data_IF_389522143174
#
_entry.id   IF_389522143174
#
_cell.length_a   1.000
_cell.length_b   1.000
_cell.length_c   1.000
_cell.angle_alpha   90.00
_cell.angle_beta   90.00
_cell.angle_gamma   90.00
#
_symmetry.space_group_name_H-M   'P 1'
#
loop_
_entity.id
_entity.type
_entity.pdbx_description
1 polymer ?
#
# COMPACT_ATOMS: atom_id res chain seq x y z
N UNK A 1 -7.57 2.16 -18.27
CA UNK A 1 -8.21 2.28 -17.05
C UNK A 1 -7.24 1.64 -15.62
N UNK A 2 -6.89 0.48 -15.81
CA UNK A 2 -6.31 -0.39 -15.27
C UNK A 2 -4.76 0.09 -14.74
N UNK A 3 -4.22 0.83 -15.76
CA UNK A 3 -2.85 1.34 -15.87
C UNK A 3 -2.67 2.97 -15.26
N UNK A 4 -3.65 3.62 -15.29
CA UNK A 4 -4.38 4.48 -14.54
C UNK A 4 -4.68 4.26 -13.11
N UNK A 5 -5.45 3.39 -12.79
CA UNK A 5 -5.34 3.07 -10.93
C UNK A 5 -4.02 2.29 -10.41
N UNK A 6 -3.56 1.53 -11.23
CA UNK A 6 -1.97 1.05 -11.14
C UNK A 6 -1.06 2.72 -10.44
N UNK A 7 -1.19 3.20 -11.44
CA UNK A 7 -0.24 4.87 -11.13
C UNK A 7 -0.66 5.35 -9.95
N UNK A 8 -1.93 5.60 -10.00
CA UNK A 8 -2.49 6.21 -8.48
C UNK A 8 -2.38 5.58 -7.08
N UNK A 9 -2.26 4.16 -7.44
CA UNK A 9 -1.44 3.67 -5.82
C UNK A 9 0.31 3.66 -5.78
N UNK A 10 0.63 3.53 -6.96
CA UNK A 10 2.25 3.56 -6.90
C UNK A 10 2.36 5.13 -6.60
N UNK A 11 1.83 6.25 -7.03
CA UNK A 11 1.79 7.46 -6.57
C UNK A 11 1.43 7.61 -4.82
N UNK A 12 0.49 6.96 -4.58
CA UNK A 12 0.69 7.12 -3.22
C UNK A 12 1.70 6.29 -2.37
N UNK A 13 2.02 5.33 -2.98
CA UNK A 13 3.64 5.15 -2.00
C UNK A 13 4.74 5.55 -2.18
N UNK A 14 4.77 6.26 -3.23
CA UNK A 14 5.96 6.66 -3.53
C UNK A 14 5.86 8.80 -3.03
N UNK A 15 4.40 8.68 -2.58
CA UNK A 15 4.23 10.17 -1.87
C UNK A 15 4.83 9.68 -0.66
N UNK A 16 4.50 8.73 0.36
CA UNK A 16 5.17 7.72 1.72
C UNK A 16 6.65 8.05 1.36
N UNK A 17 7.04 7.23 0.45
CA UNK A 17 9.21 6.78 0.80
C UNK A 17 9.10 8.53 0.70
N UNK A 18 8.54 9.04 -0.09
CA UNK A 18 9.62 10.48 -0.41
C UNK A 18 9.52 11.23 0.96
N UNK A 19 8.71 10.93 2.14
CA UNK A 19 8.68 11.56 3.45
C UNK A 19 10.05 11.28 3.91
N UNK A 20 10.53 10.12 4.13
CA UNK A 20 12.14 10.11 4.16
C UNK A 20 13.63 10.71 3.64
N UNK A 21 13.76 11.19 4.52
CA UNK A 21 14.71 12.21 4.45
C UNK A 21 16.50 11.34 3.19
N UNK A 22 17.04 11.97 2.55
CA UNK A 22 18.41 10.72 2.00
C UNK A 22 19.36 10.48 2.50
N UNK A 23 19.29 11.79 3.65
CA UNK A 23 20.35 11.74 4.40
C UNK A 23 19.79 12.06 5.62
N UNK A 24 21.21 12.07 6.54
CA UNK A 24 20.93 12.27 8.13
C UNK A 24 22.30 12.61 8.60
N UNK A 25 22.08 13.40 10.12
CA UNK A 25 23.08 13.88 10.50
C UNK A 25 23.22 12.66 11.99
N UNK A 26 24.67 12.26 11.97
CA UNK A 26 24.58 11.73 13.24
C UNK A 26 25.92 11.75 13.73
N UNK A 27 25.87 11.43 14.88
CA UNK A 27 27.15 11.54 15.61
C UNK A 27 27.52 10.08 16.11
N UNK A 28 28.87 9.73 15.87
CA UNK A 28 29.45 8.79 16.27
C UNK A 28 30.64 8.54 16.64
N UNK A 29 30.82 8.58 17.86
CA UNK A 29 32.45 8.39 18.25
C UNK A 29 32.35 10.13 18.65
N UNK A 30 31.42 11.11 18.86
CA UNK A 30 31.61 12.12 19.11
C UNK A 30 31.67 13.24 18.22
N UNK A 31 31.65 12.56 17.05
CA UNK A 31 31.74 13.50 15.79
C UNK A 31 30.37 13.19 14.56
N UNK A 32 30.34 14.77 14.27
CA UNK A 32 28.97 14.72 14.08
C UNK A 32 29.40 14.46 12.41
N UNK A 33 28.59 13.90 11.64
CA UNK A 33 28.91 13.17 10.05
C UNK A 33 27.40 13.25 9.80
N UNK A 34 27.29 13.58 8.13
CA UNK A 34 26.58 13.17 7.71
C UNK A 34 26.38 12.11 6.91
N UNK A 35 25.26 10.90 6.94
CA UNK A 35 25.22 9.89 5.94
C UNK A 35 24.10 9.27 5.12
N UNK A 36 24.34 8.93 4.41
CA UNK A 36 23.19 8.22 3.59
C UNK A 36 21.80 7.88 4.82
N UNK A 37 20.88 7.78 4.50
CA UNK A 37 19.89 7.48 5.70
C UNK A 37 19.36 5.82 5.47
N UNK A 38 19.92 5.06 4.53
CA UNK A 38 20.50 3.62 4.51
C UNK A 38 21.46 3.12 5.76
N UNK A 39 22.30 3.96 5.61
CA UNK A 39 23.88 3.49 6.58
C UNK A 39 23.52 4.03 8.19
N UNK A 40 22.10 4.10 8.77
CA UNK A 40 22.47 4.58 9.71
C UNK A 40 21.75 3.18 10.40
N UNK A 41 22.03 2.91 11.57
CA UNK A 41 22.27 1.86 12.81
C UNK A 41 21.61 1.86 13.50
N UNK A 42 20.87 1.05 14.15
CA UNK A 42 20.47 0.67 15.59
C UNK A 42 21.58 1.09 16.57
N UNK A 43 20.91 2.22 17.22
CA UNK A 43 22.06 3.09 18.87
C UNK A 43 22.86 4.22 18.03
N UNK A 44 22.83 4.51 16.85
CA UNK A 44 23.25 5.86 16.66
C UNK A 44 22.42 7.08 17.09
N UNK A 45 23.09 8.25 17.11
CA UNK A 45 22.65 9.16 17.61
C UNK A 45 22.20 10.31 16.79
N UNK A 46 21.03 10.48 16.57
CA UNK A 46 20.75 11.13 15.48
C UNK A 46 20.47 12.44 15.72
N UNK A 47 20.71 13.65 14.60
CA UNK A 47 20.36 15.07 15.30
C UNK A 47 19.65 15.63 14.09
N UNK A 48 18.32 16.26 14.79
CA UNK A 48 17.95 16.80 14.46
C UNK A 48 17.19 18.10 14.42
N UNK A 49 17.14 19.39 13.44
CA UNK A 49 16.91 20.71 13.18
C UNK A 49 15.81 20.99 13.04
N UNK A 50 14.97 22.30 13.20
CA UNK A 50 14.17 22.79 12.65
C UNK A 50 14.23 22.80 10.75
N UNK A 51 13.19 21.93 10.90
CA UNK A 51 12.40 21.74 9.31
C UNK A 51 13.36 20.41 8.51
N UNK A 52 14.39 19.71 9.45
CA UNK A 52 14.38 18.88 8.76
C UNK A 52 13.42 17.32 9.33
N UNK A 53 13.64 16.19 8.16
CA UNK A 53 12.86 15.20 8.21
C UNK A 53 13.27 14.25 9.50
N UNK A 54 12.88 13.48 9.97
CA UNK A 54 13.31 12.24 10.90
C UNK A 54 13.67 11.45 10.00
N UNK A 55 14.57 10.52 10.12
CA UNK A 55 14.91 9.65 9.18
C UNK A 55 14.58 8.20 9.69
N UNK A 56 14.48 7.97 11.24
CA UNK A 56 14.65 6.84 11.60
C UNK A 56 13.56 6.70 12.79
N UNK A 57 12.94 5.83 13.99
CA UNK A 57 12.39 5.81 15.07
C UNK A 57 13.16 5.85 16.14
N UNK A 58 12.61 6.35 17.22
CA UNK A 58 14.07 6.20 18.30
C UNK A 58 13.26 6.69 19.58
N UNK A 59 14.15 7.08 20.23
CA UNK A 59 14.13 7.86 21.71
C UNK A 59 14.57 9.37 21.99
N UNK A 60 14.34 10.24 22.27
CA UNK A 60 14.80 11.19 22.83
C UNK A 60 15.81 11.26 24.08
N UNK A 61 17.12 11.62 23.41
CA UNK A 61 18.06 11.70 24.17
C UNK A 61 18.29 12.65 25.17
N UNK A 62 18.11 14.05 24.45
CA UNK A 62 18.89 15.29 24.64
C UNK A 62 18.22 16.33 23.68
N UNK A 63 17.41 17.64 23.84
CA UNK A 63 17.04 18.71 23.89
C UNK A 63 15.50 18.35 23.67
N UNK A 64 14.88 19.39 23.06
CA UNK A 64 13.59 19.83 22.86
C UNK A 64 13.11 20.52 22.23
N UNK A 65 11.71 19.77 21.27
CA UNK A 65 11.27 20.99 19.99
C UNK A 65 10.05 20.16 19.45
N UNK A 66 9.14 20.46 19.01
CA UNK A 66 7.95 20.19 18.33
C UNK A 66 7.74 19.55 16.92
N UNK A 67 7.09 18.78 16.97
CA UNK A 67 7.09 17.43 15.40
C UNK A 67 6.07 17.24 15.29
N UNK A 68 5.89 17.90 13.92
CA UNK A 68 4.91 17.76 13.00
C UNK A 68 4.66 16.15 12.74
N UNK A 69 3.61 15.42 13.17
CA UNK A 69 3.48 13.82 12.64
C UNK A 69 2.22 13.17 12.51
N UNK A 70 1.78 14.65 11.71
CA UNK A 70 0.30 14.61 10.82
C UNK A 70 0.66 13.07 9.69
N UNK A 71 1.18 13.35 8.65
CA UNK A 71 1.75 12.69 7.78
C UNK A 71 1.60 10.85 8.04
N UNK A 72 1.82 10.58 9.65
CA UNK A 72 1.68 9.12 10.07
C UNK A 72 0.28 9.47 10.66
N UNK A 73 -0.28 10.46 11.87
CA UNK A 73 -1.37 10.36 12.54
C UNK A 73 -2.79 10.94 12.16
N UNK A 74 -2.28 11.49 10.89
CA UNK A 74 -3.30 12.80 10.66
C UNK A 74 -3.67 14.10 11.42
N UNK A 75 -2.93 14.18 12.74
CA UNK A 75 -3.25 15.28 13.67
C UNK A 75 -2.51 16.81 13.13
N UNK A 76 -3.07 17.85 12.80
CA UNK A 76 -2.24 18.47 12.54
C UNK A 76 -1.56 19.33 13.11
N UNK A 77 -1.95 19.45 14.51
CA UNK A 77 -1.44 20.24 15.54
C UNK A 77 0.28 19.44 15.71
N UNK A 78 1.37 19.94 15.86
CA UNK A 78 2.54 19.49 16.09
C UNK A 78 2.53 19.21 17.49
N UNK A 79 3.58 17.99 18.16
CA UNK A 79 3.74 17.45 19.03
C UNK A 79 4.53 17.89 19.88
N UNK A 80 4.96 18.66 20.75
CA UNK A 80 5.74 18.70 21.42
C UNK A 80 6.50 17.43 22.11
N UNK A 81 7.92 17.33 22.06
CA UNK A 81 9.17 16.38 22.13
C UNK A 81 10.11 16.63 23.11
N UNK A 82 10.42 16.05 24.08
CA UNK A 82 11.46 16.20 25.27
C UNK A 82 11.87 15.00 25.60
N UNK A 83 12.69 14.93 26.36
CA UNK A 83 13.81 13.60 26.61
C UNK A 83 13.05 12.74 27.04
N UNK A 84 13.15 11.39 26.58
CA UNK A 84 12.61 10.33 26.85
C UNK A 84 11.35 9.75 26.08
N UNK A 85 10.26 10.62 25.23
CA UNK A 85 9.65 10.77 24.60
C UNK A 85 9.99 9.68 23.14
N UNK A 86 9.04 9.50 22.44
CA UNK A 86 9.47 8.51 21.54
C UNK A 86 8.98 9.54 19.97
N UNK A 87 10.08 9.05 19.23
CA UNK A 87 9.99 10.04 18.25
C UNK A 87 9.61 9.10 16.61
N UNK A 88 8.95 9.32 15.63
CA UNK A 88 8.89 8.62 14.83
C UNK A 88 9.38 9.10 13.16
N UNK A 89 10.11 7.85 12.05
CA UNK A 89 10.50 8.37 11.26
C UNK A 89 9.47 8.88 10.20
N UNK A 90 9.70 9.87 9.21
CA UNK A 90 8.95 10.64 8.14
C UNK A 90 7.87 11.71 9.02
N UNK A 91 8.17 12.04 9.77
CA UNK A 91 7.97 13.39 10.87
C UNK A 91 8.59 14.21 10.69
N UNK A 92 8.19 15.66 10.46
CA UNK A 92 9.42 16.43 10.39
C UNK A 92 9.41 17.78 12.01
N UNK A 93 10.06 17.90 12.29
CA UNK A 93 10.43 18.85 13.44
C UNK A 93 10.33 20.41 13.10
N UNK A 94 9.27 20.99 13.89
CA UNK A 94 8.86 22.16 13.20
C UNK A 94 9.80 23.18 13.90
N UNK A 95 10.39 23.00 15.34
CA UNK A 95 10.96 23.83 16.27
C UNK A 95 11.37 23.38 16.78
N UNK A 96 12.81 23.91 17.58
CA UNK A 96 13.52 23.18 18.21
C UNK A 96 14.91 22.83 17.82
N UNK A 97 15.49 21.26 18.73
CA UNK A 97 16.77 20.72 18.50
C UNK A 97 16.51 19.59 18.89
N UNK A 98 16.82 18.17 18.24
CA UNK A 98 15.94 17.38 18.73
C UNK A 98 17.68 16.35 18.82
N UNK A 99 18.25 15.54 19.94
CA UNK A 99 18.89 14.42 19.39
C UNK A 99 18.23 12.96 20.25
N UNK A 100 18.19 12.13 19.49
CA UNK A 100 17.60 10.68 19.79
C UNK A 100 18.36 9.86 19.06
N UNK A 101 18.34 8.33 19.93
CA UNK A 101 18.83 7.22 19.93
C UNK A 101 17.66 6.28 19.01
N UNK A 102 18.70 6.00 17.43
CA UNK A 102 17.94 4.95 16.91
C UNK A 102 17.85 4.01 17.48
N UNK A 103 16.34 3.07 17.10
CA UNK A 103 15.60 2.10 17.39
C UNK A 103 15.64 1.32 16.46
N UNK A 104 14.56 2.06 15.77
CA UNK A 104 14.12 1.01 14.35
C UNK A 104 14.52 1.41 13.24
N UNK A 105 15.42 0.78 12.30
CA UNK A 105 16.14 1.65 11.12
C UNK A 105 15.17 0.59 9.81
N UNK A 106 15.86 1.52 8.84
CA UNK A 106 15.41 0.64 7.39
C UNK A 106 14.12 0.23 7.37
N UNK A 107 14.27 -0.92 7.40
CA UNK A 107 12.39 -1.87 6.60
C UNK A 107 12.01 -1.88 8.10
N UNK A 108 12.27 -1.93 9.57
CA UNK A 108 11.69 -1.78 10.35
C UNK A 108 11.59 -0.76 11.12
N UNK A 109 11.51 0.43 10.53
CA UNK A 109 10.65 1.66 10.87
C UNK A 109 9.09 1.75 10.40
N UNK A 110 8.72 2.48 11.63
CA UNK A 110 7.23 2.74 11.78
C UNK A 110 6.44 3.30 10.17
N UNK A 111 6.75 3.60 9.73
CA UNK A 111 7.11 4.21 8.23
C UNK A 111 7.06 2.98 6.85
N UNK A 112 7.96 2.13 6.86
CA UNK A 112 8.45 0.88 6.32
C UNK A 112 7.26 0.22 6.86
N UNK A 113 6.75 -0.12 8.08
CA UNK A 113 5.66 -0.98 8.57
C UNK A 113 4.24 -0.59 7.52
N UNK A 114 3.89 0.56 7.44
CA UNK A 114 3.25 1.26 7.34
C UNK A 114 3.05 1.03 5.90
N UNK A 115 3.95 1.47 5.16
CA UNK A 115 4.26 0.79 3.58
C UNK A 115 3.48 -0.58 3.19
N UNK A 116 4.71 -1.32 3.68
CA UNK A 116 4.48 -2.94 3.95
C UNK A 116 2.66 -3.20 3.94
N UNK A 117 2.24 -3.03 5.21
CA UNK A 117 0.67 -2.93 5.41
C UNK A 117 -0.18 -2.51 4.37
N UNK A 118 0.12 -1.32 3.57
CA UNK A 118 -0.48 -0.86 2.34
C UNK A 118 -0.39 -1.77 0.94
N UNK A 119 0.63 -2.80 0.81
CA UNK A 119 1.09 -2.95 -0.09
C UNK A 119 0.54 -4.77 0.46
N UNK A 120 0.80 -5.18 1.34
CA UNK A 120 0.13 -6.12 1.76
C UNK A 120 -1.44 -6.15 1.57
N UNK A 121 -2.28 -5.42 1.63
CA UNK A 121 -3.69 -5.24 1.60
C UNK A 121 -4.26 -4.86 0.46
N UNK A 122 -3.53 -4.05 -0.58
CA UNK A 122 -3.68 -3.63 -1.90
C UNK A 122 -3.37 -5.07 -3.02
N UNK A 123 -2.21 -6.58 -2.26
CA UNK A 123 -2.08 -7.86 -2.64
C UNK A 123 -3.01 -8.61 -2.21
N UNK A 124 -3.74 -8.79 -0.89
CA UNK A 124 -4.79 -9.59 -0.47
C UNK A 124 -6.24 -9.45 -1.46
N UNK A 125 -6.41 -10.77 -1.95
CA UNK A 125 -7.24 -10.76 -2.64
C UNK A 125 -8.57 -11.02 -1.68
N UNK A 126 -9.79 -10.25 -1.80
CA UNK A 126 -11.04 -9.74 -0.92
C UNK A 126 -11.80 -11.12 -1.22
N UNK A 127 -12.80 -11.32 -0.35
CA UNK A 127 -13.59 -12.78 -0.91
C UNK A 127 -14.27 -12.54 -2.01
N UNK A 128 -14.81 -11.45 -2.70
CA UNK A 128 -15.62 -11.12 -3.96
C UNK A 128 -14.75 -11.61 -4.73
N UNK A 129 -13.46 -11.17 -5.01
CA UNK A 129 -12.77 -11.90 -5.63
C UNK A 129 -12.28 -13.54 -5.92
N UNK A 130 -12.19 -14.03 -4.47
CA UNK A 130 -12.42 -15.86 -4.21
C UNK A 130 -13.04 -16.29 -5.11
N UNK A 131 -14.60 -15.55 -5.04
CA UNK A 131 -15.92 -16.04 -5.67
C UNK A 131 -15.53 -16.41 -6.63
N UNK A 132 -15.21 -14.83 -7.42
CA UNK A 132 -15.14 -14.94 -8.77
C UNK A 132 -14.34 -15.79 -9.19
N UNK A 133 -13.18 -15.42 -9.06
CA UNK A 133 -11.86 -16.71 -9.32
C UNK A 133 -12.36 -18.40 -9.09
N UNK A 134 -13.42 -18.39 -8.22
CA UNK A 134 -14.19 -20.25 -8.18
C UNK A 134 -15.20 -20.50 -9.62
N UNK A 135 -16.23 -19.38 -9.53
CA UNK A 135 -17.08 -19.18 -10.41
C UNK A 135 -16.40 -19.35 -11.81
N UNK A 136 -15.35 -18.59 -12.06
CA UNK A 136 -14.38 -18.79 -13.58
C UNK A 136 -13.47 -19.98 -13.77
N UNK A 137 -13.15 -20.70 -12.51
CA UNK A 137 -13.22 -22.30 -12.85
C UNK A 137 -13.60 -22.76 -13.02
N UNK A 138 -15.37 -22.94 -13.44
CA UNK A 138 -16.40 -23.84 -13.32
C UNK A 138 -16.50 -23.27 -14.71
N UNK A 139 -16.55 -22.04 -14.98
CA UNK A 139 -17.22 -21.78 -15.97
C UNK A 139 -16.57 -21.77 -17.48
N UNK A 140 -15.24 -21.54 -17.13
CA UNK A 140 -14.16 -21.20 -18.42
C UNK A 140 -14.34 -22.64 -18.91
N UNK A 141 -14.30 -23.73 -18.21
CA UNK A 141 -14.51 -25.39 -18.95
C UNK A 141 -15.92 -25.68 -19.44
N UNK A 142 -16.77 -25.02 -19.44
CA UNK A 142 -17.94 -24.90 -19.76
C UNK A 142 -17.79 -24.01 -20.88
N UNK A 143 -17.52 -23.25 -21.07
CA UNK A 143 -17.45 -22.49 -22.07
C UNK A 143 -16.38 -22.92 -23.29
N UNK A 144 -15.17 -23.94 -22.83
CA UNK A 144 -14.87 -24.22 -23.94
C UNK A 144 -15.46 -25.15 -24.69
N UNK A 145 -16.41 -26.27 -23.58
CA UNK A 145 -17.08 -27.52 -24.30
C UNK A 145 -17.94 -27.08 -25.12
N UNK A 146 -18.65 -25.99 -24.79
CA UNK A 146 -19.81 -25.12 -25.84
C UNK A 146 -18.86 -24.59 -27.14
N UNK A 147 -17.91 -23.96 -27.01
CA UNK A 147 -17.08 -23.49 -28.59
C UNK A 147 -17.04 -25.20 -29.40
N UNK A 148 -16.43 -26.06 -28.56
CA UNK A 148 -15.75 -27.61 -29.28
C UNK A 148 -16.98 -28.06 -30.04
N UNK A 149 -18.19 -27.79 -29.17
CA UNK A 149 -19.70 -28.60 -29.84
C UNK A 149 -19.90 -27.53 -30.80
N UNK A 150 -19.78 -26.26 -30.61
CA UNK A 150 -20.55 -25.05 -31.69
C UNK A 150 -19.57 -25.52 -33.33
N UNK A 151 -18.36 -25.62 -32.83
CA UNK A 151 -17.21 -25.87 -33.97
C UNK A 151 -17.78 -27.40 -34.93
N UNK A 152 -17.51 -28.04 -33.83
CA UNK A 152 -18.18 -29.33 -34.34
C UNK A 152 -19.55 -29.70 -34.95
N UNK A 153 -20.23 -28.96 -34.62
CA UNK A 153 -21.86 -28.68 -35.23
C UNK A 153 -21.84 -28.33 -36.78
N UNK A 154 -21.30 -26.86 -36.78
CA UNK A 154 -21.09 -26.15 -37.93
C UNK A 154 -20.13 -27.00 -39.24
N UNK A 155 -19.35 -27.95 -38.72
CA UNK A 155 -18.89 -28.51 -39.84
C UNK A 155 -19.68 -29.49 -40.52
N UNK A 156 -20.37 -30.16 -39.59
CA UNK A 156 -21.48 -31.34 -39.89
C UNK A 156 -22.14 -30.74 -40.75
N UNK A 157 -22.54 -29.39 -40.68
CA UNK A 157 -23.59 -28.64 -41.36
C UNK A 157 -23.09 -28.62 -42.76
N UNK A 158 -22.18 -28.66 -42.81
CA UNK A 158 -21.30 -28.59 -44.30
C UNK A 158 -20.85 -27.19 -43.98
N UNK A 159 -20.96 -26.27 -43.38
CA UNK A 159 -20.16 -25.25 -43.27
C UNK A 159 -18.62 -25.30 -43.85
N UNK A 160 -18.34 -24.33 -44.74
CA UNK A 160 -16.74 -23.91 -44.73
C UNK A 160 -15.77 -23.83 -43.10
N UNK A 161 -14.57 -24.30 -42.66
CA UNK A 161 -13.78 -24.68 -41.32
C UNK A 161 -13.87 -23.08 -41.09
N UNK A 162 -13.37 -21.95 -41.94
CA UNK A 162 -13.75 -20.85 -41.70
C UNK A 162 -14.24 -20.02 -40.75
N UNK A 163 -15.75 -20.46 -41.14
CA UNK A 163 -17.33 -20.40 -40.53
C UNK A 163 -17.19 -21.12 -39.10
N UNK A 164 -17.35 -22.32 -39.13
CA UNK A 164 -16.87 -23.04 -37.95
C UNK A 164 -16.27 -22.43 -36.87
N UNK A 165 -14.95 -21.86 -37.51
CA UNK A 165 -13.85 -21.37 -36.52
C UNK A 165 -14.28 -19.89 -36.12
N UNK A 166 -15.38 -19.31 -37.06
CA UNK A 166 -15.23 -18.06 -36.11
C UNK A 166 -16.49 -18.32 -35.06
N UNK A 167 -17.40 -19.11 -35.62
CA UNK A 167 -18.68 -19.15 -34.41
C UNK A 167 -17.98 -19.95 -33.44
N UNK A 168 -17.21 -20.65 -33.50
CA UNK A 168 -16.44 -21.28 -31.97
C UNK A 168 -15.60 -19.77 -31.21
N UNK A 169 -14.34 -19.19 -31.88
CA UNK A 169 -14.00 -18.00 -31.34
C UNK A 169 -15.04 -17.09 -30.69
N UNK A 170 -16.50 -16.90 -31.24
CA UNK A 170 -17.35 -16.03 -31.32
C UNK A 170 -17.73 -15.97 -29.82
N UNK A 171 -17.97 -17.06 -29.76
CA UNK A 171 -18.29 -18.43 -28.19
C UNK A 171 -17.70 -17.48 -27.03
N UNK A 172 -16.26 -17.85 -27.65
CA UNK A 172 -14.92 -17.95 -26.26
C UNK A 172 -14.90 -16.56 -26.51
N UNK A 173 -14.93 -15.41 -27.03
CA UNK A 173 -14.87 -14.21 -26.57
C UNK A 173 -15.91 -13.26 -26.11
N UNK A 174 -17.06 -13.98 -26.49
CA UNK A 174 -18.21 -12.92 -25.60
C UNK A 174 -18.46 -13.57 -24.12
N UNK A 175 -17.95 -14.85 -24.33
CA UNK A 175 -18.39 -15.57 -22.62
C UNK A 175 -17.07 -15.23 -22.04
N UNK A 176 -16.21 -14.61 -22.06
CA UNK A 176 -14.52 -13.88 -21.46
C UNK A 176 -15.46 -13.26 -20.16
N UNK A 177 -15.61 -13.58 -19.19
CA UNK A 177 -16.11 -12.80 -17.63
C UNK A 177 -14.71 -11.67 -17.13
N UNK A 178 -13.84 -11.29 -18.23
CA UNK A 178 -12.52 -10.73 -17.75
C UNK A 178 -12.73 -9.21 -17.01
N UNK A 179 -13.74 -8.82 -16.98
CA UNK A 179 -14.34 -7.34 -16.25
C UNK A 179 -14.22 -7.70 -14.92
N UNK A 180 -14.65 -8.94 -14.69
CA UNK A 180 -14.53 -9.07 -13.21
C UNK A 180 -13.78 -9.59 -12.27
N UNK A 181 -12.75 -10.26 -12.92
CA UNK A 181 -11.22 -10.25 -12.08
C UNK A 181 -9.99 -9.13 -11.82
N UNK A 182 -10.61 -8.43 -13.07
CA UNK A 182 -9.63 -7.38 -12.69
C UNK A 182 -10.60 -5.69 -11.89
N UNK A 183 -11.64 -5.71 -12.22
CA UNK A 183 -12.65 -4.75 -11.46
C UNK A 183 -12.29 -4.81 -9.88
N UNK A 184 -12.32 -5.72 -8.97
CA UNK A 184 -12.11 -5.53 -7.67
C UNK A 184 -11.21 -5.88 -7.03
N UNK A 185 -9.30 -5.92 -7.37
CA UNK A 185 -8.20 -6.01 -7.07
C UNK A 185 -7.98 -4.34 -7.47
N UNK A 186 -8.55 -4.06 -8.56
CA UNK A 186 -8.19 -2.48 -8.64
C UNK A 186 -9.06 -1.01 -7.63
N UNK A 187 -10.51 -1.70 -7.42
CA UNK A 187 -10.92 -1.06 -6.54
C UNK A 187 -10.39 -0.74 -4.89
N UNK A 188 -10.25 -2.38 -4.66
CA UNK A 188 -9.18 -2.52 -3.15
C UNK A 188 -7.74 -1.32 -3.54
N UNK A 189 -6.99 -1.75 -4.44
CA UNK A 189 -5.97 -0.57 -4.54
C UNK A 189 -6.44 0.72 -4.37
N UNK A 190 -6.93 1.38 -4.97
CA UNK A 190 -7.38 2.97 -4.90
C UNK A 190 -8.33 2.90 -3.48
N UNK A 191 -8.87 1.97 -3.00
CA UNK A 191 -9.41 2.40 -1.82
C UNK A 191 -8.61 2.33 -0.52
N UNK A 192 -7.63 1.26 -0.66
CA UNK A 192 -6.20 1.42 0.53
C UNK A 192 -5.44 2.63 0.36
N UNK A 193 -4.84 3.07 -0.89
CA UNK A 193 -3.89 3.98 -1.18
C UNK A 193 -4.74 5.57 -0.91
N UNK A 194 -6.17 5.20 -0.77
CA UNK A 194 -6.92 6.78 -0.57
C UNK A 194 -7.07 7.03 1.04
N UNK A 195 -6.96 5.70 1.36
CA UNK A 195 -7.21 5.27 2.82
C UNK A 195 -6.18 5.84 3.62
N UNK A 196 -5.26 5.66 3.14
CA UNK A 196 -3.36 5.72 3.20
C UNK A 196 -3.08 7.29 3.57
N UNK A 197 -3.16 7.85 2.62
CA UNK A 197 -3.39 9.73 2.03
C UNK A 197 -3.79 10.13 3.46
N UNK A 198 -5.01 9.68 4.08
CA UNK A 198 -6.18 10.15 5.32
C UNK A 198 -5.95 9.95 6.41
N UNK A 199 -4.72 9.11 6.80
CA UNK A 199 -4.52 8.61 7.97
C UNK A 199 -4.53 7.00 8.22
N UNK A 200 -5.55 6.76 6.98
CA UNK A 200 -6.56 5.62 7.59
C UNK A 200 -5.83 4.21 7.02
N UNK A 201 -5.48 3.52 7.60
CA UNK A 201 -5.07 2.12 7.59
C UNK A 201 -5.69 1.01 7.58
N UNK A 202 -6.11 0.34 6.07
CA UNK A 202 -6.64 -0.64 6.10
C UNK A 202 -5.80 -1.94 5.85
N UNK A 203 -6.21 -2.99 7.23
CA UNK A 203 -5.34 -4.06 7.43
C UNK A 203 -5.50 -5.34 6.44
N UNK A 204 -6.43 -5.37 5.52
CA UNK A 204 -6.84 -6.70 4.17
C UNK A 204 -7.76 -5.72 3.65
N UNK A 205 -7.64 -6.98 2.24
CA UNK A 205 -8.93 -6.43 1.51
C UNK A 205 -10.84 -6.42 2.13
N UNK A 206 -10.48 -7.77 2.98
CA UNK A 206 -11.55 -8.37 3.65
C UNK A 206 -11.83 -7.46 4.79
N UNK A 207 -11.00 -6.58 5.20
CA UNK A 207 -11.33 -5.49 6.32
C UNK A 207 -12.00 -4.24 5.22
N UNK A 208 -11.63 -3.84 4.16
CA UNK A 208 -12.26 -2.73 3.39
C UNK A 208 -14.16 -3.46 3.33
N UNK A 209 -13.84 -4.70 2.51
CA UNK A 209 -15.23 -5.50 2.30
C UNK A 209 -15.97 -5.43 3.47
N UNK A 210 -16.00 -5.59 4.49
CA UNK A 210 -16.58 -5.42 5.49
C UNK A 210 -17.13 -4.56 6.18
N UNK A 211 -16.37 -3.25 6.11
CA UNK A 211 -16.46 -1.89 6.69
C UNK A 211 -17.85 -1.76 6.52
N UNK A 212 -18.15 -2.08 4.87
CA UNK A 212 -19.37 -1.33 4.64
C UNK A 212 -21.10 -2.22 5.64
N UNK A 213 -20.97 -2.77 6.09
CA UNK A 213 -21.08 -4.02 7.19
C UNK A 213 -21.79 -3.44 8.09
N UNK A 214 -20.67 -2.34 9.08
CA UNK A 214 -20.42 -2.32 10.11
C UNK A 214 -21.28 -1.13 10.22
N UNK A 215 -22.44 -1.17 11.72
CA UNK A 215 -23.66 -1.07 12.24
C UNK A 215 -23.38 -0.10 13.34
N UNK A 216 -21.65 0.05 14.52
CA UNK A 216 -22.23 0.85 15.49
C UNK A 216 -21.15 0.74 15.23
N UNK A 217 -20.33 1.65 16.00
CA UNK A 217 -18.75 1.82 15.95
C UNK A 217 -18.60 2.25 17.73
N UNK A 218 -17.90 1.73 18.18
CA UNK A 218 -17.59 1.84 19.43
C UNK A 218 -16.09 2.78 20.25
N UNK A 219 -15.78 3.59 20.06
CA UNK A 219 -14.82 4.35 20.45
C UNK A 219 -14.47 4.36 21.81
N UNK A 220 -12.84 3.79 22.04
CA UNK A 220 -12.73 3.90 23.29
C UNK A 220 -11.60 4.98 23.28
N UNK A 221 -11.35 5.89 24.08
CA UNK A 221 -10.23 6.58 24.85
C UNK A 221 -8.93 6.39 25.31
#
# INVERSE_FOLDING_TARGET
>A
LEARSKAKTTDAISSLVKLTPQTALVRRNGVEQEIPTASIQVGDTILVKTGAAIPADGTVISGQGSVDESALTGESLPVEKQVGDRILSATTCRSGYLEYRAEQVGADTTLSQIIRLVEEAGSSKAPIARLADKISGVFVPIVISIAIVTLIVWLLTGNPFSMALKAAVSVLVISCPCALGLATPTAIMVGTGQGAKNGILIKSAESLETAHSVKAVVLDK
#
